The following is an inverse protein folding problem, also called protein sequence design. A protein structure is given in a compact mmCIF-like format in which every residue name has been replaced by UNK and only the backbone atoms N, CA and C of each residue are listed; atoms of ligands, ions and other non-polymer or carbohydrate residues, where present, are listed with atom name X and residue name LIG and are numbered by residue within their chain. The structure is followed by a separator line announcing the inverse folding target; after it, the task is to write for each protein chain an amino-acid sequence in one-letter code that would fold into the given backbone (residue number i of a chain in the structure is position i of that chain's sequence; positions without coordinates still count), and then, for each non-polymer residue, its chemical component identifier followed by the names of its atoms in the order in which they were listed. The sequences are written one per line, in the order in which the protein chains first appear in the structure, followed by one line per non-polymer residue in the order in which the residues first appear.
data_IF_821983938081
#
_entry.id   IF_821983938081
#
_cell.length_a   1.000
_cell.length_b   1.000
_cell.length_c   1.000
_cell.angle_alpha   90.00
_cell.angle_beta   90.00
_cell.angle_gamma   90.00
#
_symmetry.space_group_name_H-M   'P 1'
#
loop_
_entity.id
_entity.type
_entity.pdbx_description
1 polymer ?
#
# COMPACT_ATOMS: atom_id res chain seq x y z
N UNK A 1 -24.38 1.58 -22.49
CA UNK A 1 -22.82 2.69 -22.08
C UNK A 1 -22.75 4.00 -22.61
N UNK A 2 -22.54 4.91 -22.08
CA UNK A 2 -22.59 6.26 -22.33
C UNK A 2 -21.36 6.48 -23.38
N UNK A 3 -21.36 7.32 -23.83
CA UNK A 3 -19.88 7.76 -25.42
C UNK A 3 -18.46 7.79 -24.70
N UNK A 4 -17.87 6.76 -25.41
CA UNK A 4 -16.36 6.88 -24.59
C UNK A 4 -16.13 8.30 -24.87
N UNK A 5 -14.63 8.41 -23.47
CA UNK A 5 -14.41 9.54 -23.96
C UNK A 5 -12.88 9.65 -23.50
N UNK A 6 -11.74 9.73 -23.84
CA UNK A 6 -10.57 10.37 -23.25
C UNK A 6 -10.26 11.67 -22.58
N UNK A 7 -10.12 11.64 -21.20
CA UNK A 7 -9.48 13.26 -20.44
C UNK A 7 -7.87 13.24 -20.13
N UNK A 8 -7.33 14.30 -19.40
CA UNK A 8 -5.78 14.77 -19.58
C UNK A 8 -6.03 14.46 -18.39
N UNK A 9 -4.80 13.65 -18.06
CA UNK A 9 -4.51 13.05 -16.74
C UNK A 9 -3.84 13.45 -15.59
N UNK A 10 -2.86 14.70 -16.01
CA UNK A 10 -2.43 15.85 -15.82
C UNK A 10 -3.59 16.76 -15.23
N UNK A 11 -4.41 17.20 -15.55
CA UNK A 11 -6.05 17.91 -15.53
C UNK A 11 -6.31 17.17 -14.44
N UNK A 12 -6.50 15.78 -14.32
CA UNK A 12 -7.21 15.00 -13.38
C UNK A 12 -6.31 14.92 -11.77
N UNK A 13 -4.96 14.87 -12.47
CA UNK A 13 -4.59 14.89 -10.97
C UNK A 13 -4.12 16.32 -10.64
N UNK A 14 -4.25 17.24 -11.11
CA UNK A 14 -4.21 18.81 -10.80
C UNK A 14 -5.44 19.16 -9.88
N UNK A 15 -6.62 18.31 -10.49
CA UNK A 15 -8.05 19.08 -9.84
C UNK A 15 -8.12 17.84 -8.29
N UNK A 16 -7.73 16.81 -7.80
CA UNK A 16 -7.73 15.37 -7.39
C UNK A 16 -6.26 16.04 -6.25
N UNK A 17 -5.98 16.63 -6.61
CA UNK A 17 -4.48 17.18 -5.51
C UNK A 17 -4.66 17.03 -4.09
N UNK A 18 -5.84 17.82 -3.90
CA UNK A 18 -5.99 18.15 -2.29
C UNK A 18 -6.56 17.18 -1.41
N UNK A 19 -6.60 15.54 -2.19
CA UNK A 19 -6.73 14.59 -1.81
C UNK A 19 -5.97 13.35 -1.68
N UNK A 20 -4.74 13.67 -2.54
CA UNK A 20 -3.31 12.50 -2.44
C UNK A 20 -2.26 13.29 -1.77
N UNK A 21 -3.25 13.52 -0.53
CA UNK A 21 -2.03 13.83 0.99
C UNK A 21 -2.97 13.48 2.33
N UNK A 22 -2.60 13.21 3.39
CA UNK A 22 -3.50 13.10 4.31
C UNK A 22 -4.29 13.89 4.80
N UNK A 23 -5.67 13.48 5.22
CA UNK A 23 -5.78 12.09 5.68
C UNK A 23 -6.23 11.23 4.23
N UNK A 24 -5.92 11.65 3.11
CA UNK A 24 -6.67 10.63 2.51
C UNK A 24 -5.69 9.52 1.30
N UNK A 25 -4.91 10.33 1.04
CA UNK A 25 -3.30 9.87 0.21
C UNK A 25 -3.59 9.08 -0.50
N UNK A 26 -5.01 9.00 -1.73
CA UNK A 26 -5.09 8.01 -2.36
C UNK A 26 -6.57 8.14 -3.66
N UNK A 27 -6.65 7.93 -4.59
CA UNK A 27 -8.11 8.51 -5.01
C UNK A 27 -7.86 7.31 -5.99
N UNK A 28 -8.56 6.65 -6.44
CA UNK A 28 -9.31 5.50 -7.47
C UNK A 28 -9.92 6.83 -8.70
N UNK A 29 -9.62 5.83 -9.80
CA UNK A 29 -9.97 7.08 -10.89
C UNK A 29 -11.15 6.10 -11.56
N UNK A 30 -11.83 4.97 -11.71
CA UNK A 30 -12.85 4.63 -12.17
C UNK A 30 -13.08 3.17 -10.91
N UNK A 31 -14.56 3.79 -10.10
CA UNK A 31 -15.10 2.31 -9.30
C UNK A 31 -15.68 1.37 -9.82
N UNK A 32 -16.41 1.22 -11.01
CA UNK A 32 -16.78 0.36 -11.93
C UNK A 32 -15.90 -0.26 -12.40
N UNK A 33 -14.37 -0.98 -12.85
CA UNK A 33 -13.64 -1.21 -13.80
C UNK A 33 -13.09 -2.15 -12.96
N UNK A 34 -12.99 -3.36 -13.83
CA UNK A 34 -11.88 -4.65 -13.80
C UNK A 34 -10.81 -4.41 -13.39
N UNK A 35 -10.20 -3.31 -14.04
CA UNK A 35 -8.47 -2.56 -13.81
C UNK A 35 -9.10 -1.31 -12.48
N UNK A 36 -8.25 -1.90 -11.62
CA UNK A 36 -8.45 -1.10 -10.35
C UNK A 36 -7.26 0.13 -10.65
N UNK A 37 -7.55 1.60 -11.04
CA UNK A 37 -6.49 2.19 -11.23
C UNK A 37 -6.18 3.55 -10.06
N UNK A 38 -5.64 3.62 -9.66
CA UNK A 38 -5.54 4.34 -8.44
C UNK A 38 -4.31 5.21 -8.28
N UNK A 39 -4.53 6.63 -8.06
CA UNK A 39 -3.23 7.70 -7.90
C UNK A 39 -3.00 7.84 -6.43
N UNK A 40 -1.76 7.23 -5.80
CA UNK A 40 -1.31 7.53 -4.70
C UNK A 40 -0.60 8.73 -4.57
N UNK A 41 -0.63 9.47 -3.49
CA UNK A 41 0.42 10.38 -2.99
C UNK A 41 0.89 10.59 -1.74
N UNK A 42 1.81 11.92 -1.16
CA UNK A 42 2.41 11.83 0.02
C UNK A 42 2.29 13.26 0.61
N UNK A 43 3.03 13.68 1.73
CA UNK A 43 3.77 12.07 2.85
C UNK A 43 2.77 10.96 3.29
N UNK A 44 3.30 9.78 3.30
CA UNK A 44 2.58 8.91 3.93
C UNK A 44 3.75 7.31 4.20
N UNK A 45 3.91 7.12 5.69
CA UNK A 45 4.59 5.62 6.41
C UNK A 45 3.38 4.54 6.50
N UNK A 46 3.81 3.40 6.74
CA UNK A 46 2.85 2.57 6.71
C UNK A 46 3.88 1.66 7.45
N UNK A 47 3.48 0.21 8.22
CA UNK A 47 3.74 -0.55 8.79
C UNK A 47 3.79 -1.89 8.49
N UNK A 48 2.58 -1.92 7.94
CA UNK A 48 2.07 -3.06 7.42
C UNK A 48 2.38 -3.61 5.63
N UNK A 49 2.18 -4.84 5.92
CA UNK A 49 2.80 -5.54 4.46
C UNK A 49 1.67 -6.06 4.14
N UNK A 50 1.03 -5.86 2.58
CA UNK A 50 0.37 -6.52 1.56
C UNK A 50 0.87 -7.80 1.26
N UNK A 51 -0.04 -8.55 1.46
CA UNK A 51 -0.02 -9.47 0.52
C UNK A 51 -1.09 -9.80 -0.61
N UNK A 52 -0.82 -9.34 -1.82
CA UNK A 52 -2.03 -9.23 -3.43
C UNK A 52 -1.80 -10.83 -3.64
N UNK A 53 -3.02 -11.69 -3.79
CA UNK A 53 -3.06 -12.61 -5.16
C UNK A 53 -2.45 -12.10 -6.49
N UNK A 54 -2.71 -10.80 -6.43
CA UNK A 54 -2.70 -10.32 -8.64
C UNK A 54 -1.14 -9.32 -8.07
N UNK A 55 -0.58 -9.20 -9.49
CA UNK A 55 -0.27 -8.40 -9.82
C UNK A 55 -0.14 -7.00 -9.51
N UNK A 56 1.20 -5.72 -9.19
CA UNK A 56 0.53 -4.61 -8.81
C UNK A 56 1.63 -3.83 -9.98
N UNK A 57 1.03 -3.08 -10.09
CA UNK A 57 1.89 -2.44 -11.82
C UNK A 57 2.36 -1.02 -10.87
N UNK A 58 3.06 -0.02 -10.78
CA UNK A 58 3.56 1.20 -10.16
C UNK A 58 4.09 1.92 -11.40
N UNK A 59 3.93 3.11 -11.47
CA UNK A 59 4.57 4.08 -12.14
C UNK A 59 5.03 5.10 -11.20
N UNK A 60 5.97 6.01 -10.37
CA UNK A 60 6.25 7.01 -9.78
C UNK A 60 6.34 7.77 -11.40
N UNK A 61 5.36 9.09 -11.09
CA UNK A 61 5.44 10.17 -11.94
C UNK A 61 6.04 11.25 -11.68
N UNK A 62 6.13 11.55 -10.01
CA UNK A 62 6.41 12.73 -9.68
C UNK A 62 7.14 12.06 -8.27
N UNK A 63 8.47 12.89 -7.56
CA UNK A 63 9.05 12.42 -6.57
C UNK A 63 8.81 11.08 -6.24
N UNK A 64 9.73 10.56 -5.11
CA UNK A 64 10.30 9.17 -4.79
C UNK A 64 9.62 8.67 -3.84
N UNK A 65 9.76 7.00 -4.07
CA UNK A 65 9.35 5.83 -3.06
C UNK A 65 10.07 5.26 -2.89
N UNK A 66 9.60 4.51 -1.62
CA UNK A 66 10.55 3.44 -1.53
C UNK A 66 9.42 2.26 -1.26
N UNK A 67 9.61 0.91 -2.30
CA UNK A 67 8.64 0.05 -1.54
C UNK A 67 9.82 -0.97 -0.65
N UNK A 68 9.16 -1.71 0.61
CA UNK A 68 9.55 -2.45 1.59
C UNK A 68 9.03 -3.84 1.13
N UNK A 69 10.13 -4.37 0.64
CA UNK A 69 9.81 -6.14 0.31
C UNK A 69 9.81 -7.04 1.52
N UNK A 70 9.09 -8.32 1.36
CA UNK A 70 9.60 -9.26 1.74
C UNK A 70 8.69 -10.46 1.01
N UNK A 71 10.17 -11.44 0.08
CA UNK A 71 9.74 -12.36 -1.18
C UNK A 71 9.89 -13.54 -0.24
N UNK A 72 9.47 -14.13 0.86
CA UNK A 72 9.48 -14.97 1.25
C UNK A 72 11.18 -15.66 2.31
N UNK A 73 12.04 -14.99 1.61
CA UNK A 73 13.00 -15.60 1.88
C UNK A 73 13.78 -14.13 2.84
N UNK A 74 13.47 -12.60 2.16
CA UNK A 74 14.62 -11.53 2.51
C UNK A 74 13.71 -10.65 2.61
N UNK A 75 14.03 -9.94 3.58
CA UNK A 75 13.33 -8.38 3.68
C UNK A 75 14.37 -7.36 2.95
N UNK A 76 13.96 -6.31 2.02
CA UNK A 76 15.08 -5.60 1.09
C UNK A 76 13.96 -4.43 0.72
N UNK A 77 14.67 -3.70 0.68
CA UNK A 77 14.11 -2.31 -0.03
C UNK A 77 14.28 -1.99 -1.68
N UNK A 78 13.22 -1.51 -2.34
CA UNK A 78 12.95 -1.41 -3.69
C UNK A 78 12.75 0.48 -3.84
N UNK A 79 13.94 1.17 -4.06
CA UNK A 79 13.68 2.67 -4.55
C UNK A 79 13.16 2.70 -5.97
N UNK A 80 11.43 3.44 -5.73
CA UNK A 80 10.97 3.67 -7.15
C UNK A 80 11.04 5.07 -7.57
N UNK A 81 11.77 5.89 -8.19
CA UNK A 81 12.18 7.07 -8.14
C UNK A 81 11.44 7.66 -9.46
N UNK A 82 10.94 9.42 -9.36
CA UNK A 82 10.51 9.97 -10.75
C UNK A 82 10.65 9.04 -11.96
N UNK A 83 9.83 8.96 -12.50
CA UNK A 83 9.66 8.03 -13.91
C UNK A 83 10.12 6.79 -14.12
N UNK A 84 10.07 5.94 -13.30
CA UNK A 84 10.62 4.61 -12.73
C UNK A 84 9.41 3.96 -12.99
N UNK A 85 9.01 2.64 -13.64
CA UNK A 85 7.98 1.64 -13.88
C UNK A 85 8.41 0.26 -13.14
N UNK A 86 7.54 -0.19 -12.37
CA UNK A 86 7.86 -1.50 -11.56
C UNK A 86 6.87 -2.59 -11.61
N UNK A 87 6.56 -3.62 -11.79
CA UNK A 87 6.15 -4.79 -11.52
C UNK A 87 6.28 -5.45 -10.59
N UNK A 88 4.97 -5.73 -9.75
CA UNK A 88 5.10 -6.81 -8.37
C UNK A 88 4.48 -7.99 -8.64
N UNK A 89 5.26 -9.21 -8.49
CA UNK A 89 4.64 -10.16 -9.05
C UNK A 89 3.41 -10.55 -7.43
N UNK A 90 2.17 -11.36 -7.65
CA UNK A 90 1.44 -12.19 -6.43
C UNK A 90 2.38 -12.71 -5.58
N UNK A 91 1.87 -11.98 -4.36
CA UNK A 91 2.29 -12.50 -3.03
C UNK A 91 3.72 -12.74 -2.45
N UNK A 92 4.44 -11.63 -3.22
CA UNK A 92 5.71 -10.91 -2.68
C UNK A 92 4.58 -9.32 -2.07
N UNK A 93 5.45 -9.70 -0.24
CA UNK A 93 4.81 -8.51 0.25
C UNK A 93 5.09 -7.54 0.26
N UNK A 94 4.88 -6.85 0.66
CA UNK A 94 5.43 -4.91 0.54
C UNK A 94 4.36 -3.94 0.79
N UNK A 95 5.37 -2.90 1.77
CA UNK A 95 4.77 -1.97 2.12
C UNK A 95 5.58 -0.55 1.78
N UNK A 96 4.12 -0.01 1.04
CA UNK A 96 4.59 1.09 0.40
C UNK A 96 5.14 2.42 1.42
N UNK A 97 6.35 3.32 1.14
CA UNK A 97 6.75 4.48 1.49
C UNK A 97 6.48 5.40 0.62
N UNK A 98 5.67 6.80 1.06
CA UNK A 98 5.91 7.55 0.33
C UNK A 98 6.23 8.97 0.86
N UNK A 99 7.40 9.49 1.13
CA UNK A 99 8.01 10.16 2.36
C UNK A 99 8.06 11.79 1.99
N UNK A 100 7.77 11.66 0.59
CA UNK A 100 8.14 13.04 -0.16
C UNK A 100 6.31 13.51 -0.38
N UNK A 101 6.24 14.80 0.61
CA UNK A 101 5.01 15.31 0.10
C UNK A 101 4.96 16.31 -1.29
N UNK A 102 3.66 16.23 -1.66
CA UNK A 102 3.43 16.16 -3.27
C UNK A 102 3.89 15.27 -4.44
N UNK A 103 4.54 13.79 -3.89
CA UNK A 103 4.87 12.92 -4.76
C UNK A 103 3.54 11.99 -5.79
N UNK A 104 3.19 11.95 -6.88
CA UNK A 104 2.36 11.16 -7.31
C UNK A 104 3.14 9.95 -7.74
N UNK A 105 2.27 8.55 -7.57
CA UNK A 105 2.48 7.40 -8.03
C UNK A 105 1.05 6.79 -8.69
N UNK A 106 1.36 6.47 -9.51
CA UNK A 106 0.08 5.51 -10.48
C UNK A 106 0.17 4.10 -9.80
N UNK A 107 -0.32 3.53 -9.66
CA UNK A 107 -1.09 1.84 -9.32
C UNK A 107 -2.05 1.36 -9.86
N UNK A 108 -1.61 0.31 -10.44
CA UNK A 108 -2.79 -0.46 -11.62
C UNK A 108 -2.57 -2.00 -10.86
N UNK A 109 -3.59 -2.44 -10.50
CA UNK A 109 -4.16 -3.90 -9.91
C UNK A 109 -5.53 -4.66 -10.91
N UNK A 110 -5.20 -5.33 -10.75
CA UNK A 110 -6.90 -6.25 -11.15
C UNK A 110 -7.76 -6.55 -10.16
N UNK A 111 -8.92 -6.85 -10.52
CA UNK A 111 -10.41 -6.74 -9.12
C UNK A 111 -9.41 -8.33 -8.71
N UNK A 112 -10.09 -8.53 -7.73
CA UNK A 112 -9.91 -9.94 -7.03
C UNK A 112 -11.30 -10.49 -7.66
N UNK A 113 -10.95 -12.08 -7.94
CA UNK A 113 -11.76 -12.71 -8.58
C UNK A 113 -12.23 -12.81 -6.97
N UNK A 114 -13.91 -13.69 -6.82
CA UNK A 114 -14.50 -14.33 -5.69
C UNK A 114 -13.50 -15.15 -5.16
N UNK A 115 -12.92 -15.34 -3.62
CA UNK A 115 -12.27 -16.36 -3.63
C UNK A 115 -10.87 -15.98 -3.23
N UNK A 116 -10.25 -15.21 -4.05
CA UNK A 116 -8.81 -14.51 -3.93
C UNK A 116 -9.00 -13.43 -2.92
N UNK A 117 -8.58 -13.61 -1.84
CA UNK A 117 -8.15 -12.77 -0.47
C UNK A 117 -6.79 -12.37 -0.27
N UNK A 118 -7.03 -11.35 -0.46
CA UNK A 118 -5.64 -10.08 0.23
C UNK A 118 -5.32 -10.70 1.64
N UNK A 119 -4.19 -9.73 2.13
CA UNK A 119 -4.01 -10.22 3.48
C UNK A 119 -3.22 -8.66 3.88
N UNK A 120 -3.09 -8.22 4.77
CA UNK A 120 -2.46 -7.32 5.45
C UNK A 120 -2.09 -8.09 6.65
N UNK A 121 -1.06 -7.85 6.42
CA UNK A 121 0.32 -8.58 7.61
C UNK A 121 1.55 -7.67 8.45
N UNK A 122 1.82 -7.84 9.61
CA UNK A 122 2.44 -6.66 10.46
C UNK A 122 3.92 -8.15 10.81
N UNK A 123 5.22 -7.15 10.80
CA UNK A 123 6.16 -8.43 11.10
C UNK A 123 7.04 -7.48 12.03
N UNK A 124 7.96 -8.46 13.21
CA UNK A 124 8.37 -7.65 13.94
C UNK A 124 10.12 -6.84 13.86
N UNK A 125 9.63 -5.93 14.30
CA UNK A 125 11.14 -4.93 13.77
C UNK A 125 12.54 -5.28 14.68
N UNK A 126 12.28 -6.35 15.20
CA UNK A 126 13.19 -6.97 16.00
C UNK A 126 14.12 -8.33 15.81
N UNK A 127 12.65 -9.00 15.46
CA UNK A 127 13.26 -10.58 14.77
C UNK A 127 13.02 -11.13 13.60
N UNK A 128 11.88 -10.04 12.61
CA UNK A 128 11.27 -10.20 11.31
C UNK A 128 10.26 -11.37 11.26
N UNK A 129 9.60 -11.89 12.52
CA UNK A 129 8.71 -12.98 12.48
C UNK A 129 6.91 -12.47 12.21
N UNK A 130 6.49 -13.09 11.50
CA UNK A 130 5.46 -12.40 11.53
C UNK A 130 4.69 -12.23 13.07
N UNK A 131 4.12 -11.11 12.99
CA UNK A 131 3.24 -10.46 14.07
C UNK A 131 1.46 -11.17 14.21
N UNK A 132 1.12 -10.57 13.21
CA UNK A 132 0.05 -10.21 12.89
C UNK A 132 -0.55 -10.66 11.24
N UNK A 133 -1.48 -11.83 11.02
CA UNK A 133 -1.97 -11.83 9.53
C UNK A 133 -3.97 -11.41 9.42
N UNK A 134 -4.46 -10.74 8.30
CA UNK A 134 -5.53 -10.54 8.28
C UNK A 134 -5.97 -10.73 6.72
N UNK A 135 -6.69 -11.58 6.65
CA UNK A 135 -7.27 -11.91 5.12
C UNK A 135 -8.60 -11.45 5.51
N UNK A 136 -9.13 -10.70 4.14
CA UNK A 136 -10.07 -10.07 3.37
C UNK A 136 -10.17 -10.32 2.24
N UNK A 137 -11.31 -10.32 2.34
CA UNK A 137 -12.38 -10.23 -0.06
C UNK A 137 -12.38 -9.01 -0.22
N UNK A 138 -11.04 -7.95 -0.20
CA UNK A 138 -10.96 -6.85 -1.07
C UNK A 138 -12.13 -6.50 -2.24
N UNK A 139 -13.03 -5.13 -1.70
CA UNK A 139 -14.01 -4.33 -2.69
C UNK A 139 -13.96 -3.55 -2.87
N UNK A 140 -13.36 -2.89 -1.61
CA UNK A 140 -12.93 -1.33 -1.82
C UNK A 140 -11.94 -0.86 -0.51
N UNK A 141 -10.55 -0.31 -0.83
CA UNK A 141 -9.31 0.00 -0.38
C UNK A 141 -9.42 0.88 0.79
N UNK A 142 -10.71 1.99 0.18
CA UNK A 142 -11.32 3.24 1.14
C UNK A 142 -11.85 2.35 2.73
N UNK A 143 -12.95 1.84 2.05
CA UNK A 143 -13.67 1.43 3.06
C UNK A 143 -13.13 -0.02 4.30
N UNK A 144 -12.45 -1.52 3.00
CA UNK A 144 -12.22 -2.26 3.70
C UNK A 144 -11.11 -2.44 4.42
N UNK A 145 -10.24 -1.53 4.06
CA UNK A 145 -8.50 -1.90 5.35
C UNK A 145 -8.31 -0.70 6.40
N UNK A 146 -9.08 0.47 6.32
CA UNK A 146 -8.92 0.89 7.70
C UNK A 146 -9.59 0.35 8.79
N UNK A 147 -10.64 -0.21 9.01
CA UNK A 147 -11.15 -0.84 10.07
C UNK A 147 -10.15 -2.24 10.34
N UNK A 148 -9.32 -2.79 9.24
CA UNK A 148 -8.56 -3.76 9.84
C UNK A 148 -7.00 -3.27 10.62
N UNK A 149 -7.02 -2.21 9.69
CA UNK A 149 -5.67 -1.34 10.59
C UNK A 149 -5.89 -0.76 11.94
N UNK A 150 -7.59 -0.54 12.23
CA UNK A 150 -7.58 -0.05 13.61
C UNK A 150 -7.62 -1.07 14.75
N UNK A 151 -8.46 -2.44 13.71
CA UNK A 151 -8.32 -3.40 15.18
C UNK A 151 -7.05 -3.87 15.49
N UNK A 152 -6.05 -3.69 14.76
CA UNK A 152 -4.46 -4.14 15.19
C UNK A 152 -3.98 -2.90 15.84
N UNK A 153 -4.33 -1.82 15.81
CA UNK A 153 -3.79 -0.80 15.93
C UNK A 153 -4.05 -0.66 17.46
N UNK A 154 -5.02 -1.19 17.78
CA UNK A 154 -6.16 -0.79 19.27
C UNK A 154 -5.47 -2.03 20.02
N UNK A 155 -5.08 -3.63 19.86
CA UNK A 155 -4.52 -4.46 20.54
C UNK A 155 -3.57 -4.71 20.95
N UNK A 156 -3.13 -4.41 21.92
CA UNK A 156 -1.58 -4.86 22.36
C UNK A 156 -1.86 -6.35 22.17
N UNK A 157 -2.06 -7.25 22.18
CA UNK A 157 -2.68 -8.81 22.08
C UNK A 157 -1.79 -9.16 20.50
N UNK A 158 -2.23 -8.23 19.69
CA UNK A 158 -2.43 -8.75 18.03
C UNK A 158 -0.89 -8.25 17.73
N UNK A 159 -0.74 -7.16 19.13
CA UNK A 159 0.81 -6.24 18.43
C UNK A 159 2.10 -7.22 18.59
N UNK A 160 1.63 -8.03 19.99
CA UNK A 160 2.81 -8.68 20.64
C UNK A 160 3.32 -9.69 19.92
N UNK A 161 4.56 -9.69 19.36
CA UNK A 161 5.23 -11.11 18.43
C UNK A 161 5.64 -12.30 19.10
N UNK A 162 4.43 -12.97 18.63
CA UNK A 162 5.20 -14.62 19.18
C UNK A 162 6.13 -15.16 19.47
N UNK A 163 6.69 -14.87 18.94
CA UNK A 163 8.56 -15.05 18.86
C UNK A 163 8.93 -14.66 20.25
N UNK A 164 9.30 -13.55 20.28
CA UNK A 164 10.00 -12.65 20.90
C UNK A 164 9.21 -12.12 21.81
N UNK A 165 8.08 -11.89 21.99
CA UNK A 165 7.26 -10.85 22.99
C UNK A 165 7.59 -9.42 22.40
N UNK A 166 8.10 -8.77 21.68
CA UNK A 166 7.95 -7.45 21.27
C UNK A 166 6.79 -7.01 20.93
N UNK A 167 6.32 -5.59 21.60
CA UNK A 167 5.03 -5.42 21.20
C UNK A 167 5.73 -4.30 19.94
N UNK A 168 4.88 -4.85 18.90
CA UNK A 168 4.96 -4.00 17.34
C UNK A 168 4.46 -2.37 17.95
N UNK A 169 5.39 -1.45 17.26
CA UNK A 169 4.70 0.04 17.28
C UNK A 169 3.06 0.25 17.09
N UNK A 170 2.73 -0.49 16.25
CA UNK A 170 1.32 -0.34 15.42
C UNK A 170 1.66 0.93 13.86
N UNK A 171 1.47 1.99 14.26
CA UNK A 171 0.67 3.32 13.10
C UNK A 171 2.03 3.78 12.73
N UNK A 172 3.03 3.96 13.61
CA UNK A 172 4.01 4.90 13.00
C UNK A 172 5.16 3.96 12.94
N UNK A 173 6.34 3.42 12.41
CA UNK A 173 7.44 2.79 12.04
C UNK A 173 8.18 3.33 12.86
N UNK A 174 9.58 2.39 13.33
CA UNK A 174 10.95 3.08 14.27
C UNK A 174 11.43 4.14 13.39
N UNK A 175 11.98 4.82 13.61
CA UNK A 175 12.76 6.34 13.39
C UNK A 175 13.92 5.53 12.34
N UNK A 176 14.35 6.11 11.45
CA UNK A 176 15.20 5.52 10.01
C UNK A 176 14.64 4.49 9.44
N UNK A 177 13.75 3.96 9.76
CA UNK A 177 12.95 2.43 9.19
C UNK A 177 13.12 3.31 7.42
N UNK A 178 11.91 4.06 7.48
CA UNK A 178 12.27 4.46 5.80
C UNK A 178 13.05 5.46 5.77
N UNK A 179 14.16 5.32 4.49
CA UNK A 179 14.88 5.59 3.83
C UNK A 179 14.76 5.89 2.58
N UNK A 180 14.95 7.09 1.84
CA UNK A 180 15.18 6.88 0.25
C UNK A 180 16.59 7.74 -0.18
#
# INVERSE_FOLDING_TARGET
MGKLKAFNFQGWIDEHKHLLKPPVGNQQIWEDADMMVTVVGGPNKRTDYHDDPVEEFFYQLKGDMVLKLYDGEEFYDVPIREGEIFLLPPHVRHSPQRPQEGSIGLVIEPKRQIGELDAIEWYCFECSALVHRAEMQLKSIVEDLPPVYAQFYASEAARTCPNCGVIHPGKEPPEGWVKL
#
